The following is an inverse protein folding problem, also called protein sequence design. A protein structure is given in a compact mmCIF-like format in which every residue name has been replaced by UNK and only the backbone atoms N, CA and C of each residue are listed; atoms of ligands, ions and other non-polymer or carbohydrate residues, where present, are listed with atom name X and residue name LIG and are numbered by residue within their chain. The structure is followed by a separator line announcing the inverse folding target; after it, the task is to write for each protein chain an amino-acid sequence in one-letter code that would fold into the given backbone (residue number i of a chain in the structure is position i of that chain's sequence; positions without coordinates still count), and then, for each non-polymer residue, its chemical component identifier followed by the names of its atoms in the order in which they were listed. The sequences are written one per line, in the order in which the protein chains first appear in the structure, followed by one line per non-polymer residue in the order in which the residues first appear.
data_IF_116063409476
#
_entry.id   IF_116063409476
#
_cell.length_a   1.000
_cell.length_b   1.000
_cell.length_c   1.000
_cell.angle_alpha   90.00
_cell.angle_beta   90.00
_cell.angle_gamma   90.00
#
_symmetry.space_group_name_H-M   'P 1'
#
loop_
_entity.id
_entity.type
_entity.pdbx_description
1 polymer ?
#
# COMPACT_ATOMS: atom_id res chain seq x y z
N UNK A 1 -13.84 -18.56 -15.52
CA UNK A 1 -12.53 -18.90 -16.11
C UNK A 1 -11.87 -18.51 -15.00
N UNK A 2 -10.63 -19.17 -14.98
CA UNK A 2 -9.32 -19.20 -14.31
C UNK A 2 -8.60 -18.18 -14.82
N UNK A 3 -8.24 -16.93 -14.11
CA UNK A 3 -7.85 -15.80 -14.58
C UNK A 3 -6.31 -16.01 -13.59
N UNK A 4 -5.81 -16.83 -12.23
CA UNK A 4 -4.73 -16.65 -11.81
C UNK A 4 -4.77 -18.19 -10.96
N UNK A 5 -4.17 -19.15 -10.86
CA UNK A 5 -4.09 -20.23 -9.98
C UNK A 5 -2.63 -20.52 -9.29
N UNK A 6 -2.89 -21.18 -8.49
CA UNK A 6 -1.60 -21.49 -7.31
C UNK A 6 -1.78 -23.30 -7.73
N UNK A 7 -0.18 -23.12 -8.52
CA UNK A 7 0.30 -24.66 -8.41
C UNK A 7 0.96 -25.55 -8.04
N UNK A 8 0.85 -26.91 -7.51
CA UNK A 8 1.61 -27.64 -6.90
C UNK A 8 1.83 -28.80 -7.54
N UNK A 9 3.12 -29.99 -7.20
CA UNK A 9 3.39 -31.64 -7.48
C UNK A 9 1.76 -32.46 -7.36
N UNK A 10 1.05 -31.82 -6.19
CA UNK A 10 -0.08 -32.67 -6.07
C UNK A 10 -1.18 -32.11 -6.96
N UNK A 11 -0.88 -31.05 -7.83
CA UNK A 11 -2.45 -30.37 -8.52
C UNK A 11 -2.31 -28.95 -8.20
N UNK A 12 -3.42 -28.43 -8.59
CA UNK A 12 -3.93 -27.40 -8.29
C UNK A 12 -3.97 -27.12 -6.75
N UNK A 13 -3.16 -26.03 -5.73
CA UNK A 13 -3.73 -25.24 -4.57
C UNK A 13 -4.82 -24.86 -4.65
N UNK A 14 -4.86 -23.69 -5.66
CA UNK A 14 -6.03 -22.96 -5.74
C UNK A 14 -6.56 -22.42 -6.83
N UNK A 15 -7.28 -21.54 -7.01
CA UNK A 15 -7.62 -20.88 -8.12
C UNK A 15 -8.71 -19.47 -7.91
N UNK A 16 -8.44 -18.41 -9.29
CA UNK A 16 -9.24 -17.32 -8.62
C UNK A 16 -10.13 -17.61 -9.89
N UNK A 17 -11.05 -17.38 -10.64
CA UNK A 17 -11.89 -17.11 -11.72
C UNK A 17 -12.40 -15.69 -11.77
N UNK A 18 -12.57 -15.12 -13.04
CA UNK A 18 -13.21 -14.69 -13.25
C UNK A 18 -14.39 -14.74 -13.99
N UNK A 19 -15.79 -14.43 -14.06
CA UNK A 19 -17.17 -14.49 -14.91
C UNK A 19 -17.95 -13.32 -14.92
N UNK A 20 -18.88 -12.98 -15.99
CA UNK A 20 -19.56 -11.56 -16.27
C UNK A 20 -21.09 -11.69 -16.09
N UNK A 21 -21.85 -11.23 -15.96
CA UNK A 21 -23.56 -11.28 -16.39
C UNK A 21 -23.46 -11.21 -18.01
N UNK A 22 -24.36 -11.67 -18.53
CA UNK A 22 -24.94 -11.39 -20.45
C UNK A 22 -24.58 -10.16 -20.92
N UNK A 23 -25.05 -9.12 -20.33
CA UNK A 23 -24.96 -7.95 -20.55
C UNK A 23 -23.88 -6.97 -20.42
N UNK A 24 -22.79 -7.52 -19.91
CA UNK A 24 -21.42 -7.13 -19.07
C UNK A 24 -21.64 -6.01 -18.28
N UNK A 25 -22.22 -5.62 -17.63
CA UNK A 25 -22.48 -4.75 -16.69
C UNK A 25 -22.01 -4.93 -15.45
N UNK A 26 -21.45 -6.52 -15.00
CA UNK A 26 -21.01 -6.40 -13.63
C UNK A 26 -20.02 -8.08 -13.64
N UNK A 27 -19.21 -8.23 -13.04
CA UNK A 27 -18.12 -9.07 -13.40
C UNK A 27 -18.22 -9.74 -11.59
N UNK A 28 -17.58 -10.87 -11.86
CA UNK A 28 -17.47 -11.68 -10.88
C UNK A 28 -16.56 -12.21 -10.32
N UNK A 29 -15.43 -11.97 -9.26
CA UNK A 29 -14.50 -12.68 -8.91
C UNK A 29 -14.87 -14.17 -7.77
N UNK A 30 -14.03 -15.40 -7.89
CA UNK A 30 -14.49 -16.54 -7.52
C UNK A 30 -13.48 -17.44 -6.64
N UNK A 31 -12.81 -17.40 -5.72
CA UNK A 31 -11.74 -17.68 -4.71
C UNK A 31 -12.45 -19.27 -4.75
N UNK A 32 -11.56 -20.41 -5.46
CA UNK A 32 -11.78 -21.79 -4.98
C UNK A 32 -10.41 -22.20 -4.66
N UNK A 33 -10.06 -22.94 -3.32
CA UNK A 33 -9.09 -23.68 -2.79
C UNK A 33 -9.55 -24.86 -2.86
N UNK A 34 -8.52 -25.58 -3.03
CA UNK A 34 -7.96 -27.45 -3.71
C UNK A 34 -8.02 -28.14 -2.79
N UNK A 35 -8.71 -29.31 -2.45
CA UNK A 35 -8.89 -30.01 -1.25
C UNK A 35 -8.01 -31.47 -1.80
N UNK A 36 -7.30 -32.40 -0.30
CA UNK A 36 -6.87 -33.45 -0.78
C UNK A 36 -7.73 -34.28 -1.21
N UNK A 37 -9.03 -34.57 -1.07
CA UNK A 37 -9.73 -35.41 -1.12
C UNK A 37 -11.65 -34.77 -1.26
N UNK A 38 -12.12 -35.14 -2.21
CA UNK A 38 -13.40 -35.08 -2.57
C UNK A 38 -13.17 -33.06 -3.62
N UNK A 39 -14.45 -32.69 -3.84
CA UNK A 39 -14.47 -31.57 -4.57
C UNK A 39 -13.48 -30.13 -3.76
N UNK A 40 -13.21 -29.58 -5.14
CA UNK A 40 -12.69 -27.90 -4.16
C UNK A 40 -13.48 -27.16 -3.74
N UNK A 41 -13.42 -26.39 -2.55
CA UNK A 41 -14.00 -25.06 -1.94
C UNK A 41 -14.48 -24.08 -3.24
N UNK A 42 -15.35 -23.27 -3.20
CA UNK A 42 -15.54 -22.12 -3.36
C UNK A 42 -16.41 -20.96 -2.56
N UNK A 43 -15.67 -19.87 -2.95
CA UNK A 43 -15.97 -18.86 -1.86
C UNK A 43 -17.27 -18.21 -2.65
N UNK A 44 -17.98 -17.77 -2.01
CA UNK A 44 -19.25 -17.08 -2.77
C UNK A 44 -18.25 -15.82 -3.71
N UNK A 45 -19.05 -15.53 -4.74
CA UNK A 45 -18.69 -15.20 -5.79
C UNK A 45 -18.81 -13.75 -5.62
N UNK A 46 -17.67 -12.88 -5.66
CA UNK A 46 -17.64 -11.59 -5.55
C UNK A 46 -17.78 -10.47 -6.63
N UNK A 47 -18.56 -9.87 -6.46
CA UNK A 47 -19.49 -8.71 -7.97
C UNK A 47 -18.19 -7.72 -7.39
N UNK A 48 -17.67 -7.31 -8.89
CA UNK A 48 -16.88 -6.19 -9.02
C UNK A 48 -17.40 -5.27 -10.32
N UNK A 49 -17.33 -4.01 -9.82
CA UNK A 49 -17.75 -3.66 -11.48
C UNK A 49 -16.50 -3.51 -12.68
N UNK A 50 -17.20 -2.56 -13.64
CA UNK A 50 -15.76 -2.32 -15.09
C UNK A 50 -15.01 -1.54 -14.32
N UNK A 51 -13.91 -1.48 -14.48
CA UNK A 51 -12.80 -0.95 -13.46
C UNK A 51 -11.45 -1.46 -13.31
N UNK A 52 -10.19 -0.59 -13.22
CA UNK A 52 -8.95 -1.15 -12.11
C UNK A 52 -9.65 -1.68 -10.98
N UNK A 53 -8.93 -2.64 -10.36
CA UNK A 53 -9.18 -3.12 -9.17
C UNK A 53 -7.79 -3.95 -8.81
N UNK A 54 -7.66 -3.91 -7.22
CA UNK A 54 -6.75 -4.52 -6.52
C UNK A 54 -7.48 -6.25 -6.05
N UNK A 55 -6.69 -7.26 -6.13
CA UNK A 55 -6.71 -8.47 -6.11
C UNK A 55 -6.46 -8.87 -5.49
N UNK A 56 -6.18 -9.70 -3.94
CA UNK A 56 -5.44 -10.31 -3.40
C UNK A 56 -5.77 -11.85 -3.32
N UNK A 57 -4.89 -12.79 -3.26
CA UNK A 57 -5.12 -14.26 -2.85
C UNK A 57 -4.41 -14.62 -1.65
N UNK A 58 -4.59 -14.84 -0.76
CA UNK A 58 -4.08 -15.43 0.66
C UNK A 58 -4.24 -17.28 0.33
N UNK A 59 -3.43 -17.91 0.62
CA UNK A 59 -3.81 -19.40 0.86
C UNK A 59 -2.84 -19.94 1.56
N UNK A 60 -3.69 -21.08 2.40
CA UNK A 60 -2.93 -21.35 3.23
C UNK A 60 -3.21 -23.38 4.05
N UNK A 61 -2.39 -24.23 3.23
CA UNK A 61 -2.23 -25.19 3.75
C UNK A 61 -2.42 -25.79 5.47
N UNK A 62 -3.35 -26.89 5.66
CA UNK A 62 -3.45 -27.45 6.78
C UNK A 62 -2.18 -27.32 7.27
N UNK A 63 -2.15 -27.66 8.78
CA UNK A 63 -1.36 -27.88 9.44
C UNK A 63 -0.76 -29.62 9.57
N UNK A 64 -1.78 -30.40 9.83
CA UNK A 64 -1.17 -31.57 9.76
C UNK A 64 -2.00 -32.68 8.51
N UNK A 65 -1.58 -33.87 8.66
CA UNK A 65 -2.37 -34.68 8.01
C UNK A 65 -3.68 -34.67 8.25
N UNK A 66 -4.94 -34.80 7.49
CA UNK A 66 -6.28 -34.87 7.85
C UNK A 66 -6.50 -33.41 8.66
N UNK A 67 -6.08 -32.97 8.48
CA UNK A 67 -6.66 -31.22 9.39
C UNK A 67 -7.66 -30.66 8.76
N UNK A 68 -7.78 -29.73 9.18
CA UNK A 68 -8.91 -29.12 8.59
C UNK A 68 -8.47 -27.01 9.13
N UNK A 69 -7.67 -27.01 9.29
CA UNK A 69 -7.20 -25.82 9.34
C UNK A 69 -6.57 -25.17 8.17
N UNK A 70 -6.66 -25.27 7.05
CA UNK A 70 -6.31 -25.11 5.85
C UNK A 70 -7.51 -23.74 5.08
N UNK A 71 -7.06 -23.16 4.17
CA UNK A 71 -7.98 -22.34 3.41
C UNK A 71 -7.63 -21.10 2.83
N UNK A 72 -8.73 -19.89 2.37
CA UNK A 72 -7.59 -18.76 1.57
C UNK A 72 -9.00 -17.74 1.69
N UNK A 73 -8.35 -16.89 1.11
CA UNK A 73 -8.97 -15.21 0.83
C UNK A 73 -8.68 -14.85 -0.06
N UNK A 74 -9.86 -14.01 -0.07
CA UNK A 74 -9.83 -12.80 -1.70
C UNK A 74 -10.40 -11.56 -0.93
N UNK A 75 -9.29 -10.22 -1.22
CA UNK A 75 -9.77 -9.19 -1.07
C UNK A 75 -9.87 -8.36 -2.39
N UNK A 76 -10.34 -7.61 -2.33
CA UNK A 76 -10.78 -6.89 -3.21
C UNK A 76 -10.94 -5.02 -2.72
N UNK A 77 -10.23 -4.56 -3.81
CA UNK A 77 -9.92 -2.97 -2.92
C UNK A 77 -9.69 -3.02 -1.55
N UNK A 78 -8.45 -3.66 -0.86
CA UNK A 78 -8.07 -3.57 0.54
C UNK A 78 -9.24 -4.27 1.47
N UNK A 79 -10.48 -4.66 1.28
CA UNK A 79 -11.51 -5.50 1.61
C UNK A 79 -11.77 -6.89 1.65
N UNK A 80 -11.45 -7.51 2.65
CA UNK A 80 -11.46 -8.79 2.99
C UNK A 80 -13.42 -9.50 2.29
N UNK A 81 -13.04 -9.82 1.02
CA UNK A 81 -14.36 -9.56 -0.05
C UNK A 81 -15.09 -11.25 0.45
N UNK A 82 -14.13 -12.32 0.32
CA UNK A 82 -14.61 -13.53 -0.07
C UNK A 82 -13.37 -14.56 1.12
N UNK A 83 -13.89 -15.67 1.77
CA UNK A 83 -12.96 -16.70 2.12
C UNK A 83 -13.76 -17.73 2.04
N UNK A 84 -12.82 -19.11 2.50
CA UNK A 84 -12.83 -20.19 2.70
C UNK A 84 -12.19 -20.88 3.80
N UNK A 85 -12.68 -21.47 4.76
CA UNK A 85 -12.11 -22.14 5.41
C UNK A 85 -12.35 -23.90 6.03
N UNK A 86 -11.94 -24.02 6.87
CA UNK A 86 -11.92 -25.62 7.37
C UNK A 86 -11.86 -26.32 5.87
N UNK A 87 -10.34 -26.19 5.10
CA UNK A 87 -9.92 -26.59 3.87
C UNK A 87 -8.68 -28.18 4.42
N UNK A 88 -9.16 -29.32 4.50
CA UNK A 88 -8.34 -30.33 4.32
C UNK A 88 -7.58 -30.93 3.32
N UNK A 89 -6.63 -29.68 2.87
CA UNK A 89 -5.31 -29.25 1.83
C UNK A 89 -3.96 -29.64 2.32
N UNK A 90 -3.83 -30.49 3.51
CA UNK A 90 -2.22 -30.80 4.05
C UNK A 90 -1.11 -31.33 3.33
N UNK A 91 -1.58 -31.76 1.60
CA UNK A 91 -0.64 -32.10 1.00
C UNK A 91 -0.39 -31.44 -0.10
N UNK A 92 -1.83 -30.32 -0.38
CA UNK A 92 -1.28 -29.01 -1.59
C UNK A 92 -0.25 -28.15 -1.31
N UNK A 93 0.72 -28.27 -1.91
CA UNK A 93 1.76 -27.05 -1.96
C UNK A 93 1.63 -26.09 -2.79
N UNK A 94 1.81 -24.55 -2.89
CA UNK A 94 1.92 -23.46 -4.25
C UNK A 94 3.42 -23.51 -4.11
N UNK A 95 4.08 -23.78 -4.95
CA UNK A 95 4.96 -24.00 -6.28
C UNK A 95 5.46 -23.03 -7.18
N UNK A 96 4.99 -22.54 -7.41
CA UNK A 96 4.55 -21.96 -8.91
C UNK A 96 2.92 -21.10 -8.96
N UNK A 97 3.16 -19.77 -9.32
CA UNK A 97 1.34 -19.35 -9.43
C UNK A 97 1.65 -19.31 -11.49
N UNK A 98 0.51 -19.67 -12.07
CA UNK A 98 0.37 -19.00 -13.12
C UNK A 98 -0.62 -17.61 -12.83
N UNK A 99 -0.83 -16.78 -14.13
CA UNK A 99 -1.69 -16.04 -14.25
C UNK A 99 -1.62 -15.73 -15.52
N UNK A 100 -2.99 -15.15 -16.00
CA UNK A 100 -3.56 -15.13 -17.72
C UNK A 100 -4.60 -16.11 -18.20
N UNK A 101 -5.30 -16.15 -19.09
CA UNK A 101 -6.21 -17.23 -19.12
C UNK A 101 -6.10 -18.92 -19.01
N UNK A 102 -6.03 -19.41 -17.91
CA UNK A 102 -4.85 -20.56 -17.65
C UNK A 102 -5.25 -21.56 -18.37
N UNK A 103 -6.82 -21.53 -18.50
CA UNK A 103 -7.57 -22.45 -19.24
C UNK A 103 -8.11 -22.18 -20.20
N UNK A 104 -8.80 -22.60 -21.18
CA UNK A 104 -9.20 -22.58 -22.58
C UNK A 104 -9.42 -23.87 -23.17
N UNK A 105 -10.85 -24.38 -22.82
CA UNK A 105 -11.47 -25.78 -23.45
C UNK A 105 -12.52 -25.34 -24.25
N UNK A 106 -12.90 -23.62 -24.08
CA UNK A 106 -14.14 -23.87 -24.53
C UNK A 106 -13.72 -22.12 -25.62
N UNK A 107 -13.86 -22.73 -26.88
CA UNK A 107 -13.20 -21.42 -28.05
C UNK A 107 -14.46 -20.00 -28.28
N UNK A 108 -15.16 -20.00 -27.03
CA UNK A 108 -15.72 -18.89 -27.55
C UNK A 108 -15.64 -17.87 -26.21
N UNK A 109 -14.71 -17.61 -25.88
CA UNK A 109 -14.40 -16.24 -24.90
C UNK A 109 -13.58 -15.26 -25.55
N UNK A 110 -14.15 -14.66 -25.82
CA UNK A 110 -13.01 -13.53 -26.51
C UNK A 110 -12.75 -12.29 -25.46
N UNK A 111 -11.81 -11.19 -25.71
CA UNK A 111 -11.58 -9.96 -24.49
C UNK A 111 -9.95 -10.05 -24.31
N UNK A 112 -9.57 -8.94 -23.46
CA UNK A 112 -8.78 -8.26 -22.98
C UNK A 112 -9.79 -8.29 -21.43
N UNK A 113 -8.20 -8.59 -20.59
CA UNK A 113 -8.32 -8.29 -19.36
C UNK A 113 -6.39 -7.65 -18.93
N UNK A 114 -6.14 -6.83 -18.48
CA UNK A 114 -5.12 -6.41 -17.79
C UNK A 114 -4.36 -6.49 -16.24
N UNK A 115 -3.25 -7.04 -16.22
CA UNK A 115 -2.61 -7.42 -14.98
C UNK A 115 -1.73 -6.34 -14.93
N UNK A 116 -1.80 -5.77 -13.79
CA UNK A 116 -0.33 -4.90 -13.19
C UNK A 116 -0.02 -4.76 -12.10
N UNK A 117 1.45 -4.31 -11.45
CA UNK A 117 1.36 -4.62 -10.22
C UNK A 117 1.67 -5.69 -9.38
N UNK A 118 1.88 -6.75 -10.02
CA UNK A 118 2.04 -8.21 -9.25
C UNK A 118 2.91 -8.56 -8.24
N UNK A 119 2.57 -8.38 -7.52
CA UNK A 119 3.18 -8.75 -6.12
C UNK A 119 3.09 -10.25 -5.46
N UNK A 120 4.28 -10.84 -5.11
CA UNK A 120 4.01 -12.51 -4.31
C UNK A 120 4.92 -12.17 -3.08
N UNK A 121 4.32 -13.63 -2.35
CA UNK A 121 5.10 -13.65 -0.93
C UNK A 121 4.77 -15.52 -0.74
N UNK A 122 5.60 -16.21 0.26
CA UNK A 122 5.69 -16.86 0.53
C UNK A 122 5.56 -16.47 2.27
N UNK A 123 4.71 -17.11 2.96
CA UNK A 123 4.70 -17.31 4.28
C UNK A 123 3.58 -16.10 4.46
N UNK A 124 3.05 -16.03 6.25
CA UNK A 124 2.42 -14.47 6.04
C UNK A 124 3.47 -13.89 6.86
N UNK A 125 3.55 -12.84 5.62
CA UNK A 125 4.22 -11.54 6.01
C UNK A 125 3.57 -10.86 7.37
N UNK A 126 2.66 -10.96 7.58
CA UNK A 126 2.38 -10.52 9.25
C UNK A 126 1.01 -9.19 8.53
N UNK A 127 1.51 -8.71 7.34
CA UNK A 127 0.66 -7.76 6.69
C UNK A 127 -0.52 -7.33 6.98
N UNK A 128 -1.50 -6.65 7.21
CA UNK A 128 -2.90 -6.33 7.32
C UNK A 128 -2.47 -4.44 6.45
N UNK A 129 -2.92 -5.00 4.89
CA UNK A 129 -3.00 -3.47 4.35
C UNK A 129 -3.85 -2.58 4.58
N UNK A 130 -3.46 -1.42 5.04
CA UNK A 130 -4.36 -0.51 5.10
C UNK A 130 -4.63 0.89 3.78
N UNK A 131 -4.13 0.80 2.84
CA UNK A 131 -3.91 1.21 1.75
C UNK A 131 -2.83 0.80 0.77
N UNK A 132 -3.10 0.91 -0.57
CA UNK A 132 -2.25 0.33 -1.39
C UNK A 132 -2.66 1.09 -3.02
N UNK A 133 -1.91 1.59 -3.33
CA UNK A 133 -2.39 2.35 -4.85
C UNK A 133 -0.95 2.95 -5.75
N UNK A 134 -0.97 2.31 -6.92
CA UNK A 134 0.06 2.42 -7.72
C UNK A 134 -0.41 3.42 -9.02
N UNK A 135 -1.52 4.69 -8.95
CA UNK A 135 -2.59 5.30 -9.23
C UNK A 135 -2.72 4.66 -11.39
N UNK A 136 -2.55 3.34 -11.49
CA UNK A 136 -2.39 2.66 -12.93
C UNK A 136 -4.37 3.30 -13.28
N UNK A 137 -5.03 3.44 -12.28
CA UNK A 137 -6.65 3.74 -12.86
C UNK A 137 -6.37 5.13 -13.58
N UNK A 138 -5.50 6.15 -13.53
CA UNK A 138 -5.22 7.28 -13.84
C UNK A 138 -5.70 8.41 -13.18
N UNK A 139 -6.66 7.58 -12.06
CA UNK A 139 -7.53 8.52 -10.92
C UNK A 139 -7.25 8.42 -9.55
N UNK A 140 -7.50 9.29 -8.68
CA UNK A 140 -7.57 9.97 -7.07
C UNK A 140 -8.69 8.56 -6.60
N UNK A 141 -9.44 8.11 -7.07
CA UNK A 141 -10.46 7.75 -6.22
C UNK A 141 -10.05 6.62 -5.35
N UNK A 142 -9.12 6.15 -4.86
CA UNK A 142 -8.47 5.72 -3.26
C UNK A 142 -8.01 6.36 -2.69
N UNK A 143 -8.17 8.16 -2.62
CA UNK A 143 -7.78 8.42 -1.94
C UNK A 143 -8.70 10.21 -1.72
N UNK A 144 -9.80 9.55 -0.61
CA UNK A 144 -10.96 10.19 -0.30
C UNK A 144 -10.83 11.95 0.08
N UNK A 145 -9.30 12.48 0.78
CA UNK A 145 -9.00 13.84 0.81
C UNK A 145 -7.93 14.16 -0.02
N UNK A 146 -8.46 14.65 -1.33
CA UNK A 146 -7.94 15.10 -2.12
C UNK A 146 -8.18 16.63 -2.06
N UNK A 147 -6.84 17.80 -1.77
CA UNK A 147 -6.95 18.89 -1.42
C UNK A 147 -6.09 19.78 -2.66
N UNK A 148 -6.56 20.30 -3.20
CA UNK A 148 -5.63 21.47 -4.04
C UNK A 148 -6.66 23.20 -3.50
N UNK A 149 -4.89 23.60 -3.53
CA UNK A 149 -5.65 25.15 -2.98
C UNK A 149 -4.80 26.29 -3.69
N UNK A 150 -5.26 27.29 -4.31
CA UNK A 150 -4.69 28.00 -5.22
C UNK A 150 -4.68 27.59 -6.68
N UNK A 151 -3.63 27.83 -7.21
CA UNK A 151 -3.25 27.06 -8.88
C UNK A 151 -2.69 25.72 -9.01
N UNK A 152 -2.07 25.17 -7.68
CA UNK A 152 -1.45 23.96 -7.38
C UNK A 152 -2.40 23.32 -8.16
N UNK A 153 -1.94 21.86 -8.81
CA UNK A 153 -2.72 20.51 -9.02
C UNK A 153 -2.30 19.08 -8.04
N UNK A 154 -3.34 18.24 -8.18
CA UNK A 154 -2.75 17.34 -7.63
C UNK A 154 -3.59 15.96 -8.00
N UNK A 155 -2.93 14.97 -9.44
CA UNK A 155 -3.78 14.30 -9.73
C UNK A 155 -3.11 13.03 -10.56
N UNK A 156 -3.27 12.04 -11.03
CA UNK A 156 -2.71 10.83 -11.44
C UNK A 156 -2.30 11.20 -12.60
N UNK A 157 -1.25 10.90 -13.00
CA UNK A 157 -0.34 11.56 -14.46
C UNK A 157 0.41 10.74 -15.04
N UNK A 158 0.51 10.16 -16.42
CA UNK A 158 1.69 9.55 -16.60
C UNK A 158 3.44 9.92 -16.59
N UNK A 159 3.11 11.77 -16.13
CA UNK A 159 4.36 12.01 -15.97
C UNK A 159 5.02 11.74 -15.16
N UNK A 160 3.64 11.61 -14.16
CA UNK A 160 4.78 11.11 -12.63
C UNK A 160 4.55 9.54 -12.85
N UNK A 161 4.40 8.78 -13.62
CA UNK A 161 5.07 7.58 -13.57
C UNK A 161 6.49 7.19 -12.95
N UNK A 162 6.65 6.45 -11.94
CA UNK A 162 7.75 6.04 -11.12
C UNK A 162 7.92 4.25 -11.66
N UNK A 163 6.45 3.35 -11.56
CA UNK A 163 6.43 2.34 -12.57
C UNK A 163 5.31 2.50 -13.08
N UNK A 164 5.20 1.35 -13.60
CA UNK A 164 3.47 1.43 -14.75
C UNK A 164 3.53 2.51 -15.85
N UNK A 165 2.22 3.01 -15.50
CA UNK A 165 1.89 3.86 -16.41
C UNK A 165 1.24 5.67 -16.32
N UNK A 166 0.94 5.45 -14.64
CA UNK A 166 0.49 6.35 -14.36
C UNK A 166 1.25 6.72 -12.50
N UNK A 167 1.53 7.74 -12.00
CA UNK A 167 1.67 7.76 -10.33
C UNK A 167 1.24 9.31 -10.17
N UNK A 168 1.15 9.92 -8.99
CA UNK A 168 0.98 10.98 -8.66
C UNK A 168 1.32 11.88 -8.76
N UNK A 169 1.61 13.21 -9.32
CA UNK A 169 1.67 14.53 -9.49
C UNK A 169 0.98 15.35 -8.87
N UNK A 170 2.04 16.07 -7.35
CA UNK A 170 1.74 17.09 -6.80
C UNK A 170 2.56 18.16 -6.88
N UNK A 171 2.00 19.15 -7.68
CA UNK A 171 2.29 20.49 -8.41
C UNK A 171 1.89 21.72 -7.26
N UNK A 172 3.05 22.02 -6.95
CA UNK A 172 2.90 23.32 -5.36
C UNK A 172 3.45 24.37 -6.55
N UNK A 173 2.36 25.39 -6.85
CA UNK A 173 2.56 26.60 -7.20
C UNK A 173 2.64 28.25 -5.86
N UNK A 174 2.18 27.26 -4.65
CA UNK A 174 2.57 28.54 -3.69
C UNK A 174 2.54 28.35 -2.26
N UNK A 175 3.00 29.12 -1.44
CA UNK A 175 3.45 28.33 -0.01
C UNK A 175 2.47 28.50 0.94
N UNK A 176 1.13 29.32 0.79
CA UNK A 176 0.24 28.65 1.78
C UNK A 176 -0.61 27.61 1.18
N UNK A 177 -0.41 26.65 0.50
CA UNK A 177 -1.44 25.70 -0.32
C UNK A 177 -0.84 24.05 0.66
N UNK A 178 -1.58 23.29 0.71
CA UNK A 178 -2.34 22.20 0.97
C UNK A 178 -2.64 21.43 -0.13
N UNK A 179 -1.46 21.19 -1.15
CA UNK A 179 -1.70 20.31 -2.14
C UNK A 179 -1.45 19.03 -2.06
N UNK A 180 -2.69 17.90 -1.71
CA UNK A 180 -2.12 16.74 -1.38
C UNK A 180 -3.45 15.66 -1.32
N UNK A 181 -2.88 14.46 -1.11
CA UNK A 181 -3.99 13.05 -1.19
C UNK A 181 -3.99 13.21 0.32
N UNK A 182 -5.20 12.37 0.45
CA UNK A 182 -5.14 11.73 2.49
C UNK A 182 -6.17 10.33 2.24
N UNK A 183 -6.41 9.85 3.17
CA UNK A 183 -7.24 8.56 3.21
C UNK A 183 -7.11 8.48 4.85
N UNK A 184 -8.62 8.50 5.76
CA UNK A 184 -8.96 7.38 6.88
C UNK A 184 -8.93 6.09 7.39
N UNK A 185 -8.51 5.58 8.06
CA UNK A 185 -9.12 4.54 8.66
C UNK A 185 -10.23 4.06 9.86
N UNK A 186 -11.20 3.51 9.72
CA UNK A 186 -11.86 3.11 10.88
C UNK A 186 -11.07 2.89 11.96
N UNK A 187 -10.27 1.94 12.27
CA UNK A 187 -9.58 1.43 13.67
C UNK A 187 -7.89 2.66 13.32
N UNK A 188 -7.72 2.52 14.72
CA UNK A 188 -6.55 3.27 14.55
C UNK A 188 -5.00 1.95 14.68
N UNK A 189 -4.15 2.04 14.27
CA UNK A 189 -2.99 1.16 14.66
C UNK A 189 -1.55 1.53 15.13
N UNK A 190 -1.28 0.91 16.36
CA UNK A 190 -0.11 1.24 17.28
C UNK A 190 1.30 0.48 16.56
N UNK A 191 1.08 0.28 15.11
CA UNK A 191 2.30 0.19 14.50
C UNK A 191 1.80 -0.33 12.95
N UNK A 192 2.74 0.96 11.88
CA UNK A 192 2.63 0.55 10.65
C UNK A 192 4.09 0.46 9.63
N UNK A 193 4.07 0.23 8.69
CA UNK A 193 5.24 0.96 7.39
C UNK A 193 4.15 1.72 6.49
N UNK A 194 4.73 2.62 5.92
CA UNK A 194 4.38 2.96 4.60
C UNK A 194 5.36 3.23 3.49
N UNK A 195 5.04 2.27 2.32
CA UNK A 195 6.23 2.47 1.10
C UNK A 195 5.67 3.60 0.54
N UNK A 196 6.39 3.81 -0.65
CA UNK A 196 6.30 4.40 -1.86
C UNK A 196 7.49 4.73 -2.40
N UNK A 197 7.36 4.65 -3.75
CA UNK A 197 8.59 5.28 -4.39
C UNK A 197 8.22 6.78 -4.93
N UNK A 198 9.15 7.99 -4.70
CA UNK A 198 9.45 8.58 -4.47
C UNK A 198 10.28 9.85 -5.16
N UNK A 199 10.24 10.77 -6.15
CA UNK A 199 10.74 11.74 -6.88
C UNK A 199 10.72 12.94 -6.25
N UNK A 200 11.93 13.28 -6.12
CA UNK A 200 11.78 14.75 -5.68
C UNK A 200 11.35 16.13 -7.33
N UNK A 201 11.89 15.98 -8.22
CA UNK A 201 11.89 16.05 -9.46
C UNK A 201 12.14 17.50 -9.51
N UNK A 202 12.62 17.90 -9.46
CA UNK A 202 13.59 19.16 -9.09
C UNK A 202 13.18 20.27 -7.93
N UNK A 203 12.23 19.76 -7.16
CA UNK A 203 11.10 20.68 -6.47
C UNK A 203 12.08 21.87 -6.01
N UNK A 204 12.00 22.91 -6.14
CA UNK A 204 12.73 24.31 -5.66
C UNK A 204 11.90 24.31 -4.17
N UNK A 205 12.53 24.03 -3.33
CA UNK A 205 12.41 24.53 -1.67
C UNK A 205 13.63 25.40 -1.64
N UNK A 206 13.11 26.64 -1.16
CA UNK A 206 14.44 27.70 -0.71
C UNK A 206 14.74 27.53 1.31
N UNK A 207 15.16 28.42 1.72
CA UNK A 207 15.68 27.77 2.90
C UNK A 207 14.77 27.88 3.72
N UNK A 208 14.50 26.48 4.58
CA UNK A 208 13.00 25.73 4.72
C UNK A 208 13.03 24.65 4.92
N UNK A 209 11.86 23.91 5.73
CA UNK A 209 11.57 22.23 5.16
C UNK A 209 9.52 22.57 5.32
N UNK A 210 9.59 21.71 4.73
CA UNK A 210 7.79 21.28 4.94
C UNK A 210 7.59 19.98 5.14
N UNK A 211 6.37 19.29 5.60
CA UNK A 211 5.88 17.73 5.99
C UNK A 211 5.23 17.56 4.27
N UNK A 212 6.18 15.98 4.51
CA UNK A 212 5.78 15.66 2.40
C UNK A 212 5.17 14.72 3.08
N UNK A 213 5.00 13.95 4.06
CA UNK A 213 3.77 12.48 4.65
C UNK A 213 3.83 13.16 5.99
N UNK A 214 2.71 12.81 6.00
CA UNK A 214 2.09 12.51 8.10
C UNK A 214 0.80 11.36 7.60
N UNK A 215 1.87 10.60 8.90
CA UNK A 215 0.63 9.84 9.24
C UNK A 215 0.43 10.42 10.71
N UNK A 216 -1.43 10.36 10.46
CA UNK A 216 -2.40 11.07 11.57
C UNK A 216 -3.13 10.28 12.42
N UNK A 217 -2.97 11.07 13.83
CA UNK A 217 -3.73 10.10 14.47
C UNK A 217 -5.10 11.01 15.76
N UNK A 218 -5.77 10.42 16.87
CA UNK A 218 -6.22 11.07 16.73
C UNK A 218 -5.92 12.05 17.93
N UNK A 219 -4.55 12.05 18.35
CA UNK A 219 -3.77 12.60 19.11
C UNK A 219 -2.75 13.55 18.91
N UNK A 220 -2.73 13.69 17.38
CA UNK A 220 -1.62 14.68 17.10
C UNK A 220 -1.27 13.65 15.34
N UNK A 221 -0.19 14.12 15.32
CA UNK A 221 0.68 13.32 14.25
C UNK A 221 2.41 12.17 14.43
N UNK A 222 1.86 10.99 14.89
CA UNK A 222 2.65 10.09 15.09
C UNK A 222 4.17 10.24 14.72
N UNK A 223 4.05 10.34 13.46
CA UNK A 223 4.98 10.11 13.29
C UNK A 223 4.90 10.92 11.38
N UNK A 224 6.29 11.56 10.92
CA UNK A 224 5.68 12.55 9.62
C UNK A 224 7.26 12.62 9.19
N UNK A 225 7.61 12.96 8.14
CA UNK A 225 8.54 13.11 7.47
C UNK A 225 8.52 14.53 6.70
N UNK A 226 9.68 15.23 6.69
CA UNK A 226 9.63 16.59 6.48
C UNK A 226 11.14 16.92 5.05
N UNK A 227 10.56 17.39 4.41
CA UNK A 227 11.57 17.25 3.16
C UNK A 227 12.06 19.05 3.33
N UNK A 228 13.55 19.13 3.00
CA UNK A 228 14.24 20.25 2.48
C UNK A 228 15.37 20.28 1.37
N UNK A 229 15.74 21.20 0.59
CA UNK A 229 16.72 20.96 0.01
C UNK A 229 18.08 21.77 0.88
N UNK A 230 19.56 21.47 0.07
CA UNK A 230 20.51 21.57 1.32
C UNK A 230 21.56 20.68 0.26
N UNK A 231 22.91 21.52 0.95
CA UNK A 231 24.07 20.91 0.51
C UNK A 231 24.89 18.98 0.66
N UNK A 232 24.58 18.49 -0.20
CA UNK A 232 24.33 18.37 -1.19
C UNK A 232 22.77 17.66 -1.56
N UNK A 233 21.50 17.97 -2.22
CA UNK A 233 20.73 17.93 -2.96
C UNK A 233 19.30 17.90 -1.57
N UNK A 234 18.53 16.74 -1.70
CA UNK A 234 17.55 16.71 -1.03
C UNK A 234 17.76 15.91 0.37
N UNK A 235 17.11 16.64 1.55
CA UNK A 235 17.15 15.98 2.81
C UNK A 235 15.54 15.36 3.21
N UNK A 236 15.96 14.24 3.87
CA UNK A 236 14.68 14.10 4.58
C UNK A 236 14.75 13.72 6.10
N UNK A 237 13.81 14.33 6.77
CA UNK A 237 14.05 14.16 8.43
C UNK A 237 12.48 13.61 8.69
N UNK A 238 12.49 12.57 10.17
CA UNK A 238 11.87 11.97 10.31
C UNK A 238 11.88 12.55 11.90
N UNK A 239 10.41 13.10 11.95
CA UNK A 239 9.70 14.09 13.36
C UNK A 239 8.75 13.28 13.94
N UNK A 240 8.70 12.49 15.25
CA UNK A 240 8.08 11.56 15.64
C UNK A 240 7.66 12.48 16.92
N UNK A 241 6.12 12.02 16.99
CA UNK A 241 5.38 12.60 18.54
C UNK A 241 5.80 12.19 19.69
N UNK A 242 5.87 12.39 20.86
CA UNK A 242 5.73 12.20 22.31
C UNK A 242 5.38 12.03 23.38
N UNK A 243 4.52 11.36 24.18
CA UNK A 243 3.79 12.00 25.10
C UNK A 243 4.36 12.96 26.50
N UNK A 244 3.87 14.26 25.79
CA UNK A 244 4.27 15.37 27.08
C UNK A 244 5.41 15.30 27.16
N UNK A 245 6.57 15.23 25.84
CA UNK A 245 7.91 15.98 25.54
C UNK A 245 7.99 16.25 24.15
N UNK A 246 8.80 17.16 24.31
CA UNK A 246 9.05 17.76 22.42
C UNK A 246 9.23 16.42 21.00
N UNK A 247 9.13 17.06 20.57
CA UNK A 247 9.13 15.99 19.11
C UNK A 247 10.38 15.59 19.31
N UNK A 248 10.67 13.99 18.77
CA UNK A 248 12.06 13.14 18.38
C UNK A 248 12.27 13.55 17.04
N UNK A 249 13.39 13.84 16.58
CA UNK A 249 13.92 14.31 15.33
C UNK A 249 15.66 13.01 15.00
N UNK A 250 15.06 12.78 13.57
CA UNK A 250 16.33 12.36 13.49
C UNK A 250 17.13 13.20 12.98
N UNK A 251 18.47 12.77 12.49
CA UNK A 251 19.67 13.77 11.48
C UNK A 251 18.85 13.92 9.98
N UNK A 252 18.78 14.67 9.67
CA UNK A 252 19.08 15.19 8.06
C UNK A 252 19.18 14.13 7.08
N UNK A 253 18.76 13.47 6.35
CA UNK A 253 19.23 12.11 5.77
C UNK A 253 19.43 12.45 3.98
N UNK A 254 20.28 12.47 3.83
CA UNK A 254 20.11 12.85 1.86
C UNK A 254 19.58 12.31 1.23
N UNK A 255 19.17 12.77 0.11
CA UNK A 255 18.29 11.90 -0.81
C UNK A 255 18.05 12.51 -2.40
N UNK A 256 19.04 11.58 -3.15
CA UNK A 256 18.92 11.77 -4.62
C UNK A 256 17.86 12.78 -5.10
N UNK A 257 17.84 13.47 -6.08
CA UNK A 257 16.75 14.45 -6.83
C UNK A 257 16.80 12.93 -8.45
N UNK A 258 16.09 11.87 -7.67
CA UNK A 258 15.57 10.74 -8.56
C UNK A 258 14.70 9.89 -8.31
N UNK A 259 14.13 9.26 -8.93
CA UNK A 259 13.12 8.32 -8.32
C UNK A 259 13.89 7.36 -7.30
N UNK A 260 12.94 6.87 -5.98
CA UNK A 260 13.67 5.70 -5.11
C UNK A 260 12.38 5.33 -4.08
N UNK A 261 12.66 3.94 -3.68
CA UNK A 261 11.53 3.45 -3.24
C UNK A 261 12.05 4.23 -1.30
N UNK A 262 11.02 4.85 -0.69
CA UNK A 262 11.14 4.75 0.79
C UNK A 262 10.43 4.09 1.70
N UNK A 263 10.69 3.33 2.54
CA UNK A 263 10.12 2.67 3.67
C UNK A 263 10.15 3.62 5.13
N UNK A 264 8.99 3.98 5.53
CA UNK A 264 8.97 4.66 6.89
C UNK A 264 8.47 3.59 7.24
N UNK A 265 9.24 3.24 9.04
CA UNK A 265 8.38 2.40 9.57
C UNK A 265 8.06 2.94 10.96
N UNK A 266 7.16 2.57 11.51
CA UNK A 266 6.66 3.84 12.63
C UNK A 266 6.20 2.29 14.01
N UNK A 267 6.59 2.28 15.33
CA UNK A 267 5.85 1.78 16.42
C UNK A 267 5.86 2.61 17.88
N UNK A 268 4.49 2.70 18.16
CA UNK A 268 4.06 3.06 19.13
C UNK A 268 4.49 1.71 20.58
N UNK A 269 5.03 2.90 21.57
CA UNK A 269 5.26 2.30 22.92
C UNK A 269 4.76 1.42 23.32
N UNK A 270 4.93 0.49 24.06
CA UNK A 270 3.90 -0.84 24.56
C UNK A 270 2.68 -0.56 25.72
N UNK A 271 3.45 0.53 26.86
CA UNK A 271 2.59 1.33 27.14
C UNK A 271 3.04 2.49 27.76
N UNK A 272 2.35 3.42 28.19
CA UNK A 272 2.21 5.03 28.97
C UNK A 272 3.32 4.79 29.77
N UNK A 273 4.55 5.85 29.85
CA UNK A 273 5.67 6.08 30.35
C UNK A 273 6.90 5.45 30.09
N UNK A 274 6.45 3.89 29.49
CA UNK A 274 7.63 3.08 28.65
C UNK A 274 8.24 3.92 27.13
N UNK A 275 9.86 3.76 27.44
CA UNK A 275 10.60 4.45 25.86
C UNK A 275 11.33 2.94 24.70
N UNK A 276 9.86 2.05 24.89
CA UNK A 276 10.20 1.08 23.91
C UNK A 276 9.66 1.37 22.46
N UNK A 277 8.89 2.51 22.11
CA UNK A 277 8.60 2.82 20.99
C UNK A 277 9.85 3.82 20.04
N UNK A 278 9.46 3.30 18.26
CA UNK A 278 10.70 3.46 17.40
C UNK A 278 10.49 3.81 15.70
N UNK A 279 10.41 4.81 15.46
CA UNK A 279 11.13 4.82 13.82
C UNK A 279 12.04 4.29 13.26
N UNK A 280 11.91 4.24 11.93
CA UNK A 280 13.10 3.60 11.02
C UNK A 280 12.40 4.54 9.50
N UNK A 281 13.28 4.79 9.02
CA UNK A 281 13.39 5.33 7.11
C UNK A 281 14.53 4.30 6.25
N UNK A 282 14.25 3.97 5.60
CA UNK A 282 14.88 2.86 4.73
C UNK A 282 14.92 3.89 3.68
N UNK A 283 15.71 3.45 2.67
CA UNK A 283 16.05 3.90 1.26
C UNK A 283 15.86 2.40 0.02
N UNK A 284 15.43 1.95 -0.85
CA UNK A 284 15.53 0.84 -0.95
C UNK A 284 15.41 -0.06 0.44
N UNK A 285 16.58 -0.90 0.31
CA UNK A 285 16.29 -1.76 1.57
C UNK A 285 17.70 -1.36 2.72
N UNK A 286 18.19 -0.21 2.36
CA UNK A 286 19.08 0.16 3.25
C UNK A 286 18.17 1.26 4.49
N UNK A 287 19.11 0.96 5.49
CA UNK A 287 18.47 1.62 6.63
C UNK A 287 19.47 3.13 6.72
N UNK A 288 18.79 4.37 6.34
CA UNK A 288 18.62 5.54 6.40
C UNK A 288 19.26 6.34 7.78
N UNK A 289 18.07 6.48 8.84
CA UNK A 289 17.85 6.65 9.78
C UNK A 289 16.48 6.02 10.92
N UNK A 290 17.01 5.88 11.98
CA UNK A 290 16.52 5.57 13.45
C UNK A 290 16.34 6.55 14.25
N UNK A 291 15.00 6.07 14.72
CA UNK A 291 14.80 6.67 16.70
C UNK A 291 14.14 5.85 16.90
N UNK A 292 14.86 5.43 18.51
CA UNK A 292 14.64 4.30 19.30
C UNK A 292 14.25 5.04 20.74
N UNK A 293 13.78 4.55 21.67
CA UNK A 293 13.37 4.94 23.07
C UNK A 293 12.12 5.94 22.99
N UNK A 294 11.29 5.97 21.89
CA UNK A 294 10.13 6.99 21.93
C UNK A 294 9.32 6.57 22.91
N UNK A 295 9.18 7.40 23.91
CA UNK A 295 8.01 7.32 24.76
C UNK A 295 6.20 8.37 23.99
N UNK A 296 6.03 7.49 23.11
CA UNK A 296 4.69 7.80 22.34
C UNK A 296 3.75 6.90 22.25
N UNK A 297 3.41 6.19 23.74
CA UNK A 297 1.81 5.07 23.97
C UNK A 297 0.73 5.50 23.51
N UNK A 298 0.19 6.81 24.01
CA UNK A 298 -0.58 7.97 23.15
C UNK A 298 -1.04 8.16 21.54
N UNK A 299 -0.03 7.67 21.40
CA UNK A 299 0.20 7.63 19.63
C UNK A 299 -0.56 6.64 19.14
N UNK A 300 -1.67 6.95 17.87
CA UNK A 300 -1.99 6.30 17.66
C UNK A 300 -2.45 6.46 15.58
N UNK A 301 -1.88 5.62 14.40
CA UNK A 301 -2.28 5.90 13.61
C UNK A 301 -3.52 6.10 13.10
N UNK A 302 -4.10 6.80 11.98
CA UNK A 302 -5.23 6.39 11.98
C UNK A 302 -5.31 6.91 10.50
N UNK A 303 -4.71 7.32 9.66
CA UNK A 303 -4.77 7.47 8.67
C UNK A 303 -3.50 8.44 7.77
N UNK A 304 -3.26 8.58 6.39
CA UNK A 304 -2.07 8.99 5.53
C UNK A 304 -1.94 10.14 4.92
N UNK A 305 -1.70 10.78 4.86
CA UNK A 305 -1.76 12.62 4.13
C UNK A 305 -0.18 12.56 3.16
N UNK A 306 -0.42 12.65 2.26
CA UNK A 306 0.90 13.05 1.07
C UNK A 306 1.13 13.89 0.04
N UNK A 307 1.51 14.22 -0.22
CA UNK A 307 2.21 15.70 -0.58
C UNK A 307 2.81 17.18 -0.23
N UNK A 308 2.24 18.32 -0.44
CA UNK A 308 2.39 19.49 0.24
C UNK A 308 1.95 19.44 1.66
N UNK A 309 2.06 18.60 2.67
CA UNK A 309 1.32 18.66 4.07
C UNK A 309 1.09 19.53 4.79
N UNK A 310 2.16 20.00 4.74
CA UNK A 310 2.18 21.69 5.79
C UNK A 310 3.64 22.24 6.11
N UNK A 311 3.21 23.26 6.55
CA UNK A 311 4.94 24.16 7.04
C UNK A 311 5.45 24.38 5.86
N UNK A 312 4.86 24.29 5.10
CA UNK A 312 5.26 24.80 3.53
C UNK A 312 6.38 26.67 3.19
N UNK A 313 6.96 26.89 3.11
CA UNK A 313 7.91 27.57 3.08
C UNK A 313 7.85 29.05 1.57
N UNK A 314 7.47 30.47 1.88
CA UNK A 314 7.31 30.99 0.64
C UNK A 314 8.49 30.75 -0.50
N UNK A 315 7.71 30.75 -1.40
CA UNK A 315 8.72 30.00 -2.80
C UNK A 315 8.97 28.87 -3.22
N UNK A 316 8.30 27.73 -1.85
CA UNK A 316 8.89 26.43 -2.45
C UNK A 316 7.59 26.32 -3.68
N UNK A 317 7.59 25.37 -5.00
CA UNK A 317 7.26 25.78 -5.83
C UNK A 317 8.13 24.35 -7.02
N UNK A 318 7.01 23.49 -7.83
CA UNK A 318 7.32 22.71 -8.51
C UNK A 318 6.50 21.46 -8.40
N UNK A 319 6.87 20.49 -9.10
CA UNK A 319 5.83 19.07 -9.11
C UNK A 319 7.04 17.95 -8.56
N UNK A 320 6.24 17.35 -7.40
CA UNK A 320 7.17 16.13 -7.02
C UNK A 320 5.89 14.97 -7.05
N UNK A 321 6.54 13.63 -7.44
CA UNK A 321 6.37 12.15 -8.14
C UNK A 321 6.09 11.29 -6.54
N UNK A 322 5.00 10.93 -6.58
CA UNK A 322 4.76 9.42 -5.50
C UNK A 322 4.33 8.35 -6.58
N UNK A 323 4.42 7.52 -6.54
CA UNK A 323 4.22 6.14 -6.29
C UNK A 323 3.97 5.04 -6.07
N UNK A 324 2.80 4.14 -6.49
CA UNK A 324 3.07 2.28 -5.07
C UNK A 324 3.02 2.67 -4.30
N UNK A 325 2.47 3.43 -3.55
CA UNK A 325 1.90 4.21 -2.46
C UNK A 325 1.59 2.61 -1.70
N UNK A 326 2.46 2.03 -0.60
CA UNK A 326 1.37 0.64 0.24
C UNK A 326 1.87 1.23 1.77
N UNK A 327 0.45 0.87 2.31
CA UNK A 327 0.43 1.28 4.12
C UNK A 327 -0.18 -0.44 4.81
N UNK A 328 1.19 -0.69 5.14
CA UNK A 328 0.51 -1.96 5.93
C UNK A 328 0.92 -1.61 7.55
N UNK A 329 0.34 -2.77 8.32
CA UNK A 329 0.76 -3.19 10.43
C UNK A 329 1.17 -4.50 9.91
#
# INVERSE_FOLDING_TARGET
RPIFKGLGTAGDAFGLSLSQTPDASQFFLALEVSRDLGPDLLASPVAVLPGTHEVMVEWWGASEPGGRDGGGRLWVDGTLAASVTEVGNWSKRVEAVRLGAVESDELSVSGAYSLDSFESWRGWNGRTYRQVDGFESGALSRWPEVSVDGAGSVSASPAAALEGAFGLAVEIQSADLHDRVGTSWSEADRKLSVELRFDPNALAIPPGNFTLLQVYGPNGSPISLRIRMGAPGYHLLMVAEQDGLPFANSAWLVVPDAPQTLTLTWQAASLPGLADGSARLFLGSSLLGELTGLDNAAQLAKGLRLGAVFSLDPGTAGVTYFDNVQVWK
#
